data_IF_948903357459
#
_entry.id   IF_948903357459
#
_cell.length_a   1.000
_cell.length_b   1.000
_cell.length_c   1.000
_cell.angle_alpha   90.00
_cell.angle_beta   90.00
_cell.angle_gamma   90.00
#
_symmetry.space_group_name_H-M   'P 1'
#
loop_
_entity.id
_entity.type
_entity.pdbx_description
1 polymer ?
#
# COMPACT_ATOMS: atom_id res chain seq x y z
N UNK A 1 -0.88 25.10 -2.42
CA UNK A 1 -1.62 23.99 -2.25
C UNK A 1 -0.45 23.78 -2.80
N UNK A 2 0.77 23.09 -2.47
CA UNK A 2 1.46 22.10 -2.98
C UNK A 2 0.85 20.71 -3.82
N UNK A 3 0.73 20.70 -4.45
CA UNK A 3 0.31 20.04 -6.09
C UNK A 3 1.51 18.49 -5.45
N UNK A 4 1.50 17.80 -4.08
CA UNK A 4 2.66 17.11 -3.94
C UNK A 4 2.23 16.01 -4.75
N UNK A 5 3.13 15.88 -6.09
CA UNK A 5 3.18 15.05 -7.34
C UNK A 5 3.24 13.96 -6.94
N UNK A 6 2.75 12.97 -6.89
CA UNK A 6 2.29 11.26 -6.54
C UNK A 6 3.60 10.85 -7.54
N UNK A 7 4.70 10.53 -7.18
CA UNK A 7 5.74 10.18 -8.04
C UNK A 7 5.81 8.17 -7.39
N UNK A 8 5.54 7.78 -8.55
CA UNK A 8 5.86 6.71 -8.82
C UNK A 8 6.36 6.01 -9.35
N UNK A 9 7.72 5.09 -8.96
CA UNK A 9 9.19 4.28 -9.51
C UNK A 9 8.52 2.95 -10.42
N UNK A 10 7.34 2.30 -9.77
CA UNK A 10 7.13 0.63 -10.13
C UNK A 10 6.27 1.00 -11.34
N UNK A 11 6.58 0.38 -12.73
CA UNK A 11 5.49 0.31 -13.76
C UNK A 11 4.11 -0.58 -12.85
N UNK A 12 4.07 -1.23 -12.58
CA UNK A 12 2.51 -1.69 -11.95
C UNK A 12 2.05 -0.78 -11.14
N UNK A 13 2.69 -0.08 -10.06
CA UNK A 13 2.29 1.05 -9.32
C UNK A 13 1.16 2.31 -10.05
N UNK A 14 2.40 2.47 -10.87
CA UNK A 14 2.11 3.38 -12.29
C UNK A 14 0.83 2.80 -12.91
N UNK A 15 0.46 1.76 -13.23
CA UNK A 15 -0.85 1.10 -13.92
C UNK A 15 -1.88 0.86 -13.09
N UNK A 16 -1.63 0.37 -11.78
CA UNK A 16 -2.54 0.81 -10.76
C UNK A 16 -3.36 1.84 -10.27
N UNK A 17 -2.51 2.62 -10.25
CA UNK A 17 -3.07 4.09 -10.22
C UNK A 17 -3.60 4.42 -11.66
N UNK A 18 -3.46 4.27 -12.49
CA UNK A 18 -3.97 4.67 -13.83
C UNK A 18 -5.44 4.42 -13.72
N UNK A 19 -5.33 2.92 -13.60
CA UNK A 19 -6.98 2.37 -13.42
C UNK A 19 -7.74 2.64 -12.18
N UNK A 20 -7.27 3.12 -11.30
CA UNK A 20 -7.56 3.62 -10.02
C UNK A 20 -8.31 5.34 -10.41
N UNK A 21 -7.56 5.93 -11.47
CA UNK A 21 -7.83 7.20 -11.81
C UNK A 21 -9.07 7.04 -12.94
N UNK A 22 -9.47 6.00 -13.89
CA UNK A 22 -10.31 5.54 -14.82
C UNK A 22 -11.20 5.59 -13.55
N UNK A 23 -11.43 4.29 -12.92
CA UNK A 23 -12.79 4.10 -12.14
C UNK A 23 -13.30 5.43 -11.05
N UNK A 24 -12.55 6.35 -11.27
CA UNK A 24 -13.37 7.92 -10.64
C UNK A 24 -13.78 8.44 -11.24
N UNK A 25 -13.57 8.16 -12.95
CA UNK A 25 -14.67 8.77 -13.61
C UNK A 25 -15.26 10.05 -13.60
N UNK A 26 -14.62 11.04 -12.59
CA UNK A 26 -15.36 12.37 -12.76
C UNK A 26 -15.52 12.50 -11.49
N UNK A 27 -15.58 11.65 -10.52
CA UNK A 27 -15.69 11.62 -8.77
C UNK A 27 -14.65 11.77 -8.35
N UNK A 28 -14.65 12.51 -7.24
CA UNK A 28 -13.37 12.42 -6.48
C UNK A 28 -12.54 11.07 -5.67
N UNK A 29 -13.06 10.20 -5.71
CA UNK A 29 -13.23 9.04 -4.73
C UNK A 29 -14.53 7.55 -5.52
N UNK A 30 -13.81 6.57 -5.89
CA UNK A 30 -14.31 5.36 -6.57
C UNK A 30 -14.91 4.77 -5.95
N UNK A 31 -15.90 3.97 -5.87
CA UNK A 31 -17.04 3.47 -5.20
C UNK A 31 -16.21 1.57 -4.94
N UNK A 32 -15.74 0.97 -3.83
CA UNK A 32 -14.76 -0.11 -3.94
C UNK A 32 -16.15 -1.19 -4.91
N UNK A 33 -17.27 -0.85 -4.98
CA UNK A 33 -17.96 -2.06 -5.51
C UNK A 33 -18.58 -2.18 -6.95
N UNK A 34 -17.30 -1.00 -7.40
CA UNK A 34 -17.18 -0.38 -9.26
C UNK A 34 -15.82 -1.51 -9.33
N UNK A 35 -15.44 -1.64 -8.61
CA UNK A 35 -14.23 -2.48 -8.98
C UNK A 35 -14.16 -3.85 -9.20
N UNK A 36 -14.00 -4.47 -10.63
CA UNK A 36 -14.19 -5.65 -11.04
C UNK A 36 -13.04 -6.52 -10.39
N UNK A 37 -12.65 -7.58 -9.53
CA UNK A 37 -12.06 -8.90 -9.21
C UNK A 37 -11.10 -8.93 -10.58
N UNK A 38 -12.35 -9.23 -11.38
CA UNK A 38 -11.25 -9.91 -12.92
C UNK A 38 -10.43 -8.73 -13.29
N UNK A 39 -10.81 -7.55 -13.56
CA UNK A 39 -9.62 -6.11 -13.62
C UNK A 39 -8.24 -6.05 -12.52
N UNK A 40 -8.37 -6.95 -11.33
CA UNK A 40 -7.35 -6.22 -10.51
C UNK A 40 -6.69 -7.55 -10.59
N UNK A 41 -6.66 -8.35 -11.44
CA UNK A 41 -5.65 -9.89 -11.56
C UNK A 41 -4.20 -9.18 -11.85
N UNK A 42 -4.19 -8.04 -12.59
CA UNK A 42 -2.92 -7.92 -13.08
C UNK A 42 -1.98 -7.64 -11.70
N UNK A 43 -2.50 -7.09 -10.59
CA UNK A 43 -2.36 -6.96 -9.49
C UNK A 43 -2.15 -7.84 -8.26
N UNK A 44 -3.25 -8.58 -7.96
CA UNK A 44 -3.79 -9.12 -7.16
C UNK A 44 -2.99 -9.75 -6.58
N UNK A 45 -1.31 -10.33 -6.69
CA UNK A 45 -0.56 -11.12 -5.65
C UNK A 45 -0.07 -10.31 -4.39
N UNK A 46 0.01 -8.59 -5.20
CA UNK A 46 1.18 -7.55 -4.47
C UNK A 46 -0.01 -6.44 -4.38
N UNK A 47 -1.53 -7.30 -3.81
CA UNK A 47 -2.57 -6.25 -3.58
C UNK A 47 -2.80 -6.60 -1.83
N UNK A 48 -3.39 -5.46 -1.08
CA UNK A 48 -3.86 -5.76 0.13
C UNK A 48 -5.13 -4.82 0.27
N UNK A 49 -6.19 -5.03 0.73
CA UNK A 49 -7.32 -4.05 0.60
C UNK A 49 -7.27 -4.23 2.50
N UNK A 50 -7.42 -3.15 3.03
CA UNK A 50 -8.21 -2.63 3.94
C UNK A 50 -9.43 -2.08 4.35
N UNK A 51 -9.98 -2.77 4.94
CA UNK A 51 -11.92 -2.11 5.86
C UNK A 51 -11.02 -1.21 6.87
N UNK A 52 -11.84 0.57 6.90
CA UNK A 52 -12.07 1.08 7.70
C UNK A 52 -12.42 0.67 8.35
N UNK A 53 -12.92 0.71 9.66
CA UNK A 53 -13.96 0.03 10.73
C UNK A 53 -13.91 1.38 11.38
N UNK A 54 -15.64 0.94 12.23
CA UNK A 54 -15.45 2.49 13.15
C UNK A 54 -14.66 2.34 14.13
N UNK A 55 -14.37 3.19 14.67
CA UNK A 55 -13.07 3.71 15.77
C UNK A 55 -12.11 3.98 14.84
N UNK A 56 -11.73 4.18 13.58
CA UNK A 56 -10.52 4.04 12.96
C UNK A 56 -9.56 3.44 12.72
N UNK A 57 -9.73 2.32 13.32
CA UNK A 57 -8.78 0.93 13.01
C UNK A 57 -8.99 0.47 11.41
N UNK A 58 -8.00 -0.43 11.04
CA UNK A 58 -8.00 -1.01 9.97
C UNK A 58 -7.29 -2.45 9.89
N UNK A 59 -8.62 -3.14 9.20
CA UNK A 59 -8.69 -4.05 9.38
C UNK A 59 -8.54 -5.13 7.96
N UNK A 60 -7.55 -6.05 7.74
CA UNK A 60 -7.24 -6.70 6.31
C UNK A 60 -8.20 -7.42 6.06
N UNK A 61 -8.52 -7.12 4.51
CA UNK A 61 -9.73 -7.75 4.21
C UNK A 61 -9.49 -8.98 2.63
N UNK A 62 -7.84 -8.32 2.15
CA UNK A 62 -7.74 -9.28 1.35
C UNK A 62 -6.42 -9.05 1.57
N UNK A 63 -5.63 -10.20 1.10
CA UNK A 63 -3.99 -10.12 1.11
C UNK A 63 -3.48 -10.76 0.34
N UNK A 64 -3.19 -10.44 -0.53
CA UNK A 64 -2.29 -10.68 -1.88
C UNK A 64 -1.22 -11.93 -1.53
N UNK A 65 -1.18 -13.03 -1.87
CA UNK A 65 -0.43 -14.35 -1.74
C UNK A 65 0.78 -13.88 -1.95
N UNK A 66 1.39 -12.92 -2.92
CA UNK A 66 3.13 -12.39 -2.49
C UNK A 66 3.26 -11.54 -1.36
N UNK A 67 2.45 -11.47 -0.62
CA UNK A 67 2.54 -10.86 0.49
C UNK A 67 2.16 -11.97 1.43
N UNK A 68 2.11 -13.18 1.67
CA UNK A 68 1.43 -14.30 2.02
C UNK A 68 3.13 -14.96 2.30
N UNK A 69 3.70 -15.42 0.80
CA UNK A 69 4.87 -15.63 0.47
C UNK A 69 5.77 -15.18 1.33
N UNK A 70 5.75 -13.81 1.46
CA UNK A 70 7.20 -13.04 1.54
C UNK A 70 7.05 -12.11 3.45
N UNK A 71 6.01 -12.21 3.35
CA UNK A 71 6.08 -11.51 4.82
C UNK A 71 5.13 -12.76 6.09
N UNK A 72 4.80 -13.86 5.72
CA UNK A 72 4.40 -14.82 6.52
C UNK A 72 2.90 -14.62 7.23
N UNK A 73 1.97 -15.85 6.97
CA UNK A 73 0.55 -16.06 7.31
C UNK A 73 -0.64 -15.05 6.97
N UNK A 74 -1.69 -15.38 6.32
CA UNK A 74 -2.55 -14.92 5.81
C UNK A 74 -3.09 -13.88 7.09
N UNK A 75 -3.14 -12.45 7.31
CA UNK A 75 -3.42 -11.31 8.28
C UNK A 75 -4.98 -11.02 7.60
N UNK A 76 -5.62 -11.82 6.42
CA UNK A 76 -7.15 -11.12 6.89
C UNK A 76 -8.23 -11.68 7.94
N UNK A 77 -8.72 -10.50 8.48
CA UNK A 77 -9.20 -10.45 9.72
C UNK A 77 -8.79 -9.40 10.73
N UNK A 78 -7.68 -9.34 11.20
CA UNK A 78 -6.54 -8.69 11.78
C UNK A 78 -6.44 -7.22 11.59
N UNK A 79 -6.45 -6.97 12.84
CA UNK A 79 -6.27 -5.20 12.80
C UNK A 79 -4.85 -4.89 12.66
N UNK A 80 -4.40 -3.83 12.31
CA UNK A 80 -3.28 -3.28 12.08
C UNK A 80 -2.64 -2.92 13.54
N UNK A 81 -3.86 -2.67 14.61
CA UNK A 81 -3.25 -2.51 16.19
C UNK A 81 -2.24 -3.76 16.72
N UNK A 82 -2.60 -4.96 15.84
CA UNK A 82 -1.82 -6.69 16.12
C UNK A 82 -0.81 -6.17 15.90
N UNK A 83 0.04 -5.33 14.67
CA UNK A 83 1.31 -5.20 14.57
C UNK A 83 2.08 -4.58 16.09
N UNK A 84 3.39 -4.83 15.75
CA UNK A 84 4.45 -4.09 16.49
C UNK A 84 4.30 -2.46 16.41
N UNK A 85 3.93 -1.88 17.87
CA UNK A 85 3.99 -0.92 17.94
C UNK A 85 4.17 0.28 17.11
N UNK A 86 5.99 0.56 16.61
CA UNK A 86 6.53 0.93 15.84
C UNK A 86 5.73 0.94 14.43
N UNK A 87 5.70 -0.58 13.95
CA UNK A 87 5.18 -0.43 12.82
C UNK A 87 3.45 -0.24 12.72
N UNK A 88 2.62 -0.33 13.76
CA UNK A 88 1.11 0.38 13.61
C UNK A 88 0.81 1.15 13.64
N UNK A 89 1.82 2.11 14.18
CA UNK A 89 1.64 3.77 13.94
C UNK A 89 2.05 4.33 13.21
N UNK A 90 3.23 3.96 12.30
CA UNK A 90 4.03 4.10 10.74
C UNK A 90 2.50 4.24 9.73
N UNK A 91 2.04 2.88 10.03
CA UNK A 91 0.69 2.71 8.73
C UNK A 91 -0.77 3.07 9.54
N UNK A 92 -0.79 3.41 10.33
CA UNK A 92 -2.43 4.44 10.95
C UNK A 92 -2.09 5.81 10.66
N UNK A 93 -1.35 6.52 11.13
CA UNK A 93 -0.59 7.69 10.66
C UNK A 93 -1.09 7.69 8.72
N UNK A 94 -0.08 7.21 8.07
CA UNK A 94 -0.18 6.78 6.33
C UNK A 94 -2.10 7.04 5.98
N UNK A 95 -2.41 5.98 6.72
CA UNK A 95 -3.90 5.36 6.18
C UNK A 95 -5.07 6.36 6.89
N UNK A 96 -4.76 7.38 8.20
CA UNK A 96 -5.20 8.52 8.20
C UNK A 96 -5.16 9.86 7.43
N UNK A 97 -3.83 10.11 6.78
CA UNK A 97 -3.84 10.85 5.60
C UNK A 97 -4.44 10.14 4.63
N UNK A 98 -4.62 9.55 3.99
CA UNK A 98 -5.32 8.95 3.02
C UNK A 98 -7.13 9.12 3.37
N UNK A 99 -7.64 8.78 4.36
CA UNK A 99 -8.72 8.81 4.36
C UNK A 99 -9.14 10.32 4.96
N UNK A 100 -8.52 10.97 5.43
CA UNK A 100 -9.26 12.35 5.74
C UNK A 100 -8.83 12.96 4.88
N UNK A 101 -7.59 12.87 4.05
CA UNK A 101 -7.23 13.71 2.49
C UNK A 101 -8.33 13.67 1.37
N UNK A 102 -8.84 11.88 1.58
CA UNK A 102 -8.96 11.73 0.32
C UNK A 102 -8.56 11.62 -1.02
N UNK A 103 -7.31 11.59 -0.94
CA UNK A 103 -6.02 11.30 -1.94
C UNK A 103 -4.69 9.78 -1.65
N UNK A 104 -4.83 9.47 -2.70
CA UNK A 104 -3.69 8.48 -2.94
C UNK A 104 -2.10 9.19 -2.30
N UNK A 105 -1.52 8.22 -1.39
CA UNK A 105 -0.29 8.24 -0.66
C UNK A 105 0.53 7.16 -1.30
N UNK A 106 1.39 8.04 -1.54
CA UNK A 106 3.02 6.72 -2.22
C UNK A 106 3.94 7.37 -1.25
N UNK A 107 4.53 5.83 -0.98
CA UNK A 107 5.68 5.98 -0.12
C UNK A 107 6.75 4.79 -0.43
N UNK A 108 7.99 5.24 -0.87
CA UNK A 108 9.55 4.49 -0.78
C UNK A 108 9.81 4.08 0.69
N UNK A 109 10.25 3.04 0.91
CA UNK A 109 10.90 2.28 2.00
C UNK A 109 11.75 1.06 2.40
N UNK A 110 12.68 1.49 2.51
CA UNK A 110 13.68 0.04 2.90
C UNK A 110 13.75 -0.55 4.28
N UNK A 111 13.62 -2.10 3.92
CA UNK A 111 13.72 -2.64 5.49
C UNK A 111 14.28 -3.71 5.17
N UNK A 112 14.90 -4.80 6.41
CA UNK A 112 15.56 -6.04 6.13
C UNK A 112 14.74 -6.98 6.03
N UNK A 113 14.49 -7.85 4.62
CA UNK A 113 13.80 -9.19 4.92
C UNK A 113 14.75 -10.11 4.89
N UNK A 114 14.76 -10.99 6.12
CA UNK A 114 15.82 -11.85 6.29
C UNK A 114 17.23 -11.94 6.06
N UNK A 115 17.85 -10.56 6.59
CA UNK A 115 19.29 -10.22 6.06
C UNK A 115 19.31 -9.75 5.23
N UNK A 116 18.27 -9.49 4.13
CA UNK A 116 18.17 -8.25 3.02
C UNK A 116 17.97 -7.37 2.79
N UNK A 117 18.59 -6.25 2.73
CA UNK A 117 17.68 -4.99 3.11
C UNK A 117 16.81 -5.35 1.52
N UNK A 118 15.82 -4.71 1.38
CA UNK A 118 15.07 -4.32 0.14
C UNK A 118 14.29 -2.97 0.41
N UNK A 119 14.17 -2.54 -0.98
CA UNK A 119 13.60 -1.15 -0.80
C UNK A 119 11.77 -2.09 -1.46
N UNK A 120 10.75 -1.32 -0.83
CA UNK A 120 9.70 -1.27 -1.47
C UNK A 120 9.29 0.00 -1.81
N UNK A 121 8.24 -0.30 -2.93
CA UNK A 121 7.32 1.13 -3.06
C UNK A 121 5.97 0.57 -2.80
N UNK A 122 5.06 1.41 -1.86
CA UNK A 122 4.08 1.04 -1.66
C UNK A 122 3.21 2.71 -2.22
N UNK A 123 1.58 2.14 -2.85
CA UNK A 123 0.64 2.72 -3.50
C UNK A 123 -0.44 2.75 -2.07
N UNK A 124 -0.53 3.71 -1.53
CA UNK A 124 -2.46 3.73 -0.88
C UNK A 124 -3.79 4.39 -1.36
N UNK A 125 -4.61 3.86 -2.20
CA UNK A 125 -5.69 4.21 -2.47
C UNK A 125 -6.91 4.22 -2.22
N UNK A 126 -7.98 5.47 -2.05
CA UNK A 126 -8.94 5.28 -1.18
C UNK A 126 -9.97 4.83 -2.13
N UNK A 127 -10.97 4.14 -1.30
CA UNK A 127 -12.23 3.75 -1.67
C UNK A 127 -13.30 4.16 -0.83
N UNK A 128 -14.46 4.30 -1.59
CA UNK A 128 -15.62 4.47 -0.80
C UNK A 128 -16.55 3.02 -1.03
N UNK A 129 -17.25 3.09 0.17
CA UNK A 129 -18.59 2.16 -0.08
C UNK A 129 -19.58 2.63 0.21
N UNK A 130 -19.89 4.36 0.34
CA UNK A 130 -21.08 5.39 -0.06
C UNK A 130 -21.32 6.31 -0.76
N UNK A 131 -20.25 6.46 -1.86
CA UNK A 131 -19.71 7.55 -2.76
C UNK A 131 -18.83 8.94 -2.17
N UNK A 132 -19.02 8.83 -0.44
CA UNK A 132 -18.76 10.05 0.58
C UNK A 132 -17.42 10.09 1.35
N UNK A 133 -17.15 8.28 1.97
CA UNK A 133 -16.37 8.32 2.66
C UNK A 133 -15.34 7.69 2.10
N UNK A 134 -14.35 7.40 2.99
CA UNK A 134 -13.13 6.26 2.75
C UNK A 134 -13.39 5.36 3.67
N UNK A 135 -14.19 4.33 3.03
CA UNK A 135 -14.60 2.83 3.58
C UNK A 135 -13.63 1.76 3.69
N UNK A 136 -12.50 1.88 2.32
CA UNK A 136 -11.81 0.48 2.14
C UNK A 136 -10.41 1.47 1.47
N UNK A 137 -9.04 0.93 1.09
CA UNK A 137 -8.30 1.03 0.95
C UNK A 137 -7.90 -0.02 0.09
N UNK A 138 -7.25 0.27 -1.26
CA UNK A 138 -6.48 -0.62 -1.93
C UNK A 138 -5.14 -0.51 -2.00
N UNK A 139 -4.11 -0.70 -1.74
CA UNK A 139 -3.10 -1.14 -1.47
C UNK A 139 -2.08 -1.85 -2.60
N UNK A 140 -1.35 -1.77 -3.25
CA UNK A 140 -0.06 -2.21 -3.94
C UNK A 140 1.44 -1.92 -3.23
N UNK A 141 2.03 -3.04 -3.41
CA UNK A 141 3.33 -2.37 -2.87
C UNK A 141 4.10 -3.77 -3.88
N UNK A 142 5.61 -3.21 -4.30
CA UNK A 142 6.40 -3.86 -5.06
C UNK A 142 7.65 -3.53 -4.70
N UNK A 143 8.57 -4.57 -4.63
CA UNK A 143 10.07 -4.50 -4.50
C UNK A 143 10.35 -3.68 -5.86
N UNK A 144 11.58 -2.69 -5.31
CA UNK A 144 12.46 -2.21 -6.63
C UNK A 144 13.64 -2.61 -6.46
N UNK A 145 13.54 -3.03 -7.83
CA UNK A 145 15.04 -3.45 -8.48
C UNK A 145 15.50 -2.08 -8.60
N UNK A 146 16.01 -1.84 -8.05
CA UNK A 146 17.32 -0.80 -7.90
C UNK A 146 18.01 -1.32 -6.75
N UNK A 147 19.62 -1.87 -7.27
CA UNK A 147 20.20 -2.07 -5.75
C UNK A 147 20.87 -0.65 -5.40
N UNK A 148 20.96 0.14 -4.59
CA UNK A 148 21.90 0.89 -4.50
C UNK A 148 23.19 0.08 -4.25
N UNK A 149 24.58 0.39 -4.96
CA UNK A 149 25.75 -0.51 -4.47
C UNK A 149 25.67 -0.17 -2.84
N UNK A 150 26.14 -1.57 -2.42
CA UNK A 150 26.46 -1.59 -1.04
C UNK A 150 28.31 -0.56 -1.27
N UNK A 151 28.32 0.27 -0.92
CA UNK A 151 29.93 0.74 -0.71
C UNK A 151 30.37 -0.47 0.31
N UNK A 152 30.68 -1.98 -0.25
CA UNK A 152 31.81 -2.36 0.73
C UNK A 152 32.52 -1.23 1.47
N UNK A 153 32.12 -1.05 2.52
CA UNK A 153 33.27 -0.95 3.72
C UNK A 153 34.26 -2.11 3.77
N UNK A 154 35.45 -1.84 3.08
CA UNK A 154 36.59 -2.54 3.57
C UNK A 154 36.84 -3.08 5.09
N UNK A 155 36.30 -4.18 5.56
CA UNK A 155 37.18 -4.10 6.88
C UNK A 155 38.42 -3.99 6.87
N UNK A 156 38.82 -2.35 7.85
CA UNK A 156 40.68 -2.52 7.92
C UNK A 156 41.02 -3.56 8.56
N UNK A 157 42.23 -3.73 8.11
CA UNK A 157 43.17 -4.64 8.97
C UNK A 157 43.64 -4.12 10.21
N UNK A 158 43.72 -4.87 11.13
CA UNK A 158 44.16 -4.64 12.76
C UNK A 158 45.73 -4.70 12.78
#
# INVERSE_FOLDING_TARGET
MTDETLVLRHPKLLSLYAFWLEQCAGAPLPLASALNPAELRPWLGNLLIMDVVRGADFVYSYYGQSFSDSFGEDRVGQSIARLPEGQSDILRAEYDTVRSEIKPVARVYTADFDGVPSTWERLVLPLSEDGATVGKLLVGAYKLDRPHPIGMGTPRPV
#
